data_IF_039151226379
#
_entry.id   IF_039151226379
#
_cell.length_a   1.000
_cell.length_b   1.000
_cell.length_c   1.000
_cell.angle_alpha   90.00
_cell.angle_beta   90.00
_cell.angle_gamma   90.00
#
_symmetry.space_group_name_H-M   'P 1'
#
loop_
_entity.id
_entity.type
_entity.pdbx_description
1 polymer ?
#
# COMPACT_ATOMS: atom_id res chain seq x y z
N UNK A 1 -4.16 -3.03 -0.69
CA UNK A 1 -3.47 -4.46 0.21
C UNK A 1 -4.04 -5.00 1.26
N UNK A 2 -5.11 -4.21 2.11
CA UNK A 2 -6.11 -4.32 3.03
C UNK A 2 -7.56 -5.18 2.86
N UNK A 3 -7.38 -5.53 1.65
CA UNK A 3 -8.73 -6.46 0.69
C UNK A 3 -9.15 -7.53 1.87
N UNK A 4 -8.35 -7.96 2.22
CA UNK A 4 -8.62 -9.04 3.28
C UNK A 4 -9.13 -9.36 4.02
N UNK A 5 -9.05 -7.88 5.13
CA UNK A 5 -10.22 -6.95 6.00
C UNK A 5 -11.69 -7.23 5.45
N UNK A 6 -12.37 -6.81 4.21
CA UNK A 6 -13.29 -7.48 3.96
C UNK A 6 -13.76 -8.83 3.20
N UNK A 7 -12.50 -9.45 2.81
CA UNK A 7 -12.63 -10.84 2.39
C UNK A 7 -13.01 -11.37 3.64
N UNK A 8 -12.11 -11.39 5.08
CA UNK A 8 -12.52 -12.23 6.18
C UNK A 8 -13.50 -11.87 6.94
N UNK A 9 -13.87 -10.49 6.86
CA UNK A 9 -14.93 -10.25 7.26
C UNK A 9 -16.36 -10.61 6.69
N UNK A 10 -16.19 -10.66 5.91
CA UNK A 10 -17.84 -11.71 5.07
C UNK A 10 -17.42 -12.84 5.06
N UNK A 11 -16.76 -13.68 4.86
CA UNK A 11 -16.53 -15.08 5.17
C UNK A 11 -16.51 -15.33 7.00
N UNK A 12 -16.35 -14.62 7.65
CA UNK A 12 -16.92 -15.02 9.07
C UNK A 12 -18.15 -14.30 9.38
N UNK A 13 -18.75 -13.30 8.52
CA UNK A 13 -20.73 -12.89 8.53
C UNK A 13 -21.25 -14.34 7.81
N UNK A 14 -20.43 -14.88 6.88
CA UNK A 14 -21.11 -15.66 6.47
C UNK A 14 -20.88 -17.25 7.56
N UNK A 15 -20.52 -17.64 8.29
CA UNK A 15 -20.84 -18.29 9.10
C UNK A 15 -19.33 -19.28 8.97
N UNK A 16 -18.66 -19.32 8.12
CA UNK A 16 -17.53 -20.01 7.78
C UNK A 16 -16.41 -19.74 8.90
N UNK A 17 -15.67 -20.97 9.43
CA UNK A 17 -14.41 -21.16 10.68
C UNK A 17 -13.57 -20.67 8.89
N UNK A 18 -12.42 -20.16 9.52
CA UNK A 18 -10.79 -19.65 8.41
C UNK A 18 -9.62 -19.93 9.68
N UNK A 19 -9.08 -19.79 8.40
CA UNK A 19 -7.40 -19.58 9.37
C UNK A 19 -6.90 -17.97 8.87
N UNK A 20 -6.87 -17.57 9.09
CA UNK A 20 -5.60 -16.02 8.78
C UNK A 20 -3.89 -16.72 8.95
N UNK A 21 -3.70 -16.77 7.89
CA UNK A 21 -1.83 -17.15 7.61
C UNK A 21 -1.40 -15.57 7.35
N UNK A 22 -0.61 -15.26 8.50
CA UNK A 22 0.59 -14.22 8.28
C UNK A 22 1.44 -14.20 8.45
N UNK A 23 2.89 -13.66 7.70
CA UNK A 23 3.93 -14.00 7.68
C UNK A 23 4.69 -12.57 8.70
N UNK A 24 4.29 -13.18 9.93
CA UNK A 24 5.06 -12.61 11.37
C UNK A 24 6.38 -12.16 11.13
N UNK A 25 7.38 -12.74 10.62
CA UNK A 25 9.14 -12.28 10.44
C UNK A 25 9.65 -13.05 9.11
N UNK A 26 10.73 -12.05 8.63
CA UNK A 26 11.61 -12.94 8.12
C UNK A 26 12.86 -12.51 8.53
N UNK A 27 14.23 -13.73 8.34
CA UNK A 27 15.13 -13.83 8.18
C UNK A 27 16.27 -13.75 7.15
N UNK A 28 16.46 -12.94 6.38
CA UNK A 28 17.44 -13.36 4.84
C UNK A 28 16.30 -13.26 3.60
N UNK A 29 16.49 -14.14 2.56
CA UNK A 29 15.62 -13.53 1.21
C UNK A 29 14.37 -13.98 1.60
N UNK A 30 13.12 -13.32 1.67
CA UNK A 30 11.73 -14.03 1.67
C UNK A 30 11.18 -13.73 0.05
N UNK A 31 10.05 -14.37 -0.27
CA UNK A 31 9.16 -14.19 -1.15
C UNK A 31 8.08 -12.98 -1.18
N UNK A 32 7.60 -12.70 0.36
CA UNK A 32 6.80 -11.77 0.28
C UNK A 32 7.56 -10.70 1.76
N UNK A 33 6.84 -10.08 2.07
CA UNK A 33 7.20 -8.95 3.10
C UNK A 33 6.61 -9.25 4.13
N UNK A 34 6.80 -8.75 5.49
CA UNK A 34 6.24 -8.93 7.01
C UNK A 34 5.01 -8.50 6.36
N UNK A 35 3.73 -9.12 7.11
CA UNK A 35 2.78 -8.53 7.16
C UNK A 35 1.66 -9.31 5.56
N UNK A 36 2.24 -10.20 4.81
CA UNK A 36 1.86 -10.72 3.67
C UNK A 36 0.33 -11.71 4.28
N UNK A 37 -0.65 -11.65 3.56
CA UNK A 37 -1.58 -12.34 3.80
C UNK A 37 -1.94 -13.80 3.32
N UNK A 38 -2.88 -14.82 3.81
CA UNK A 38 -3.79 -15.34 2.93
C UNK A 38 -4.73 -15.72 4.01
N UNK A 39 -6.00 -16.28 3.74
CA UNK A 39 -7.26 -16.09 4.51
C UNK A 39 -7.37 -17.78 3.61
N UNK A 40 -7.51 -19.37 4.29
CA UNK A 40 -8.18 -20.33 4.37
C UNK A 40 -9.37 -20.58 4.85
N UNK A 41 -10.34 -20.80 3.89
CA UNK A 41 -11.39 -21.66 4.43
C UNK A 41 -12.12 -23.27 3.98
N UNK A 42 -13.00 -23.75 4.42
CA UNK A 42 -13.48 -24.61 3.56
C UNK A 42 -13.13 -24.49 2.07
N UNK A 43 -14.14 -23.49 1.73
CA UNK A 43 -14.31 -23.29 0.26
C UNK A 43 -13.46 -22.69 -0.57
N UNK A 44 -12.32 -22.19 -0.11
CA UNK A 44 -11.67 -20.94 -0.53
C UNK A 44 -10.23 -20.80 0.29
N UNK A 45 -9.39 -20.40 -0.66
CA UNK A 45 -7.79 -19.83 -0.69
C UNK A 45 -7.75 -18.55 -0.81
N UNK A 46 -7.46 -17.66 -0.48
CA UNK A 46 -7.69 -16.22 -0.49
C UNK A 46 -6.49 -15.46 -0.37
N UNK A 47 -6.12 -14.06 -1.08
CA UNK A 47 -4.80 -13.84 -0.97
C UNK A 47 -3.44 -14.58 -1.05
N UNK A 48 -2.35 -14.46 -0.60
CA UNK A 48 -0.86 -15.00 -1.28
C UNK A 48 -0.16 -14.93 0.56
N UNK A 49 1.10 -15.78 0.55
CA UNK A 49 2.25 -15.49 1.59
C UNK A 49 3.47 -15.72 0.75
N UNK A 50 3.57 -15.55 -0.72
CA UNK A 50 5.03 -16.00 -1.62
C UNK A 50 4.86 -16.94 -2.51
N UNK A 51 4.05 -17.75 -2.72
CA UNK A 51 3.16 -19.13 -3.29
C UNK A 51 3.91 -19.90 -3.03
N UNK A 52 4.48 -20.89 -4.24
CA UNK A 52 5.13 -22.29 -3.83
C UNK A 52 4.93 -23.39 -3.10
N UNK A 53 6.06 -24.27 -2.33
CA UNK A 53 5.93 -24.99 -0.99
C UNK A 53 5.70 -24.15 0.34
N UNK A 54 5.92 -22.72 0.83
CA UNK A 54 5.86 -22.19 1.55
C UNK A 54 4.17 -22.03 1.97
N UNK A 55 3.15 -21.73 0.54
CA UNK A 55 1.96 -21.73 0.93
C UNK A 55 1.24 -22.44 0.65
N UNK A 56 1.76 -23.95 -0.23
CA UNK A 56 1.45 -25.34 -0.03
C UNK A 56 1.19 -25.35 1.26
N UNK A 57 2.60 -25.49 2.18
CA UNK A 57 2.50 -27.01 3.27
C UNK A 57 1.70 -25.71 4.28
N UNK A 58 1.61 -24.01 4.17
CA UNK A 58 1.01 -22.76 5.32
C UNK A 58 -0.59 -23.71 4.96
N UNK A 59 -1.06 -23.46 3.94
CA UNK A 59 -2.42 -23.70 3.09
C UNK A 59 -3.15 -25.24 4.15
N UNK A 60 -2.13 -26.80 3.77
CA UNK A 60 -2.32 -27.76 4.59
C UNK A 60 -2.30 -27.82 5.71
N UNK A 61 -1.57 -27.11 6.66
CA UNK A 61 -1.77 -27.04 8.17
C UNK A 61 -3.02 -25.80 8.92
N UNK A 62 -3.31 -24.98 8.14
CA UNK A 62 -4.37 -24.56 7.78
C UNK A 62 -6.06 -25.18 7.56
N UNK A 63 -6.03 -26.07 6.99
CA UNK A 63 -7.04 -27.38 6.57
C UNK A 63 -7.04 -27.75 7.95
N UNK A 64 -5.73 -27.91 8.30
CA UNK A 64 -5.79 -29.83 9.36
C UNK A 64 -6.23 -29.14 10.87
N UNK A 65 -5.79 -27.26 11.34
CA UNK A 65 -6.50 -26.89 12.63
C UNK A 65 -8.13 -26.07 11.56
N UNK A 66 -8.92 -25.85 10.50
CA UNK A 66 -10.24 -26.07 10.46
C UNK A 66 -10.91 -27.24 10.90
N UNK A 67 -10.13 -28.36 10.63
CA UNK A 67 -11.09 -29.68 11.37
C UNK A 67 -10.39 -29.54 13.04
N UNK A 68 -9.83 -29.38 13.38
CA UNK A 68 -9.44 -29.30 15.17
C UNK A 68 -10.23 -27.99 15.70
N UNK A 69 -9.84 -28.08 17.26
CA UNK A 69 -10.01 -27.05 17.90
C UNK A 69 -8.79 -26.15 18.25
N UNK A 70 -7.95 -26.18 17.11
CA UNK A 70 -6.67 -25.56 17.49
C UNK A 70 -6.17 -23.70 17.92
N UNK A 71 -5.41 -23.94 18.79
CA UNK A 71 -4.99 -22.33 19.15
C UNK A 71 -4.25 -21.60 18.29
N UNK A 72 -4.08 -20.69 17.82
CA UNK A 72 -3.13 -19.78 17.07
C UNK A 72 -1.78 -20.37 17.30
N UNK A 73 -1.00 -20.41 16.05
CA UNK A 73 0.38 -21.23 16.21
C UNK A 73 1.42 -20.21 15.48
N UNK A 74 2.52 -20.04 16.01
CA UNK A 74 3.68 -19.05 15.13
C UNK A 74 4.61 -20.61 14.88
N UNK A 75 4.75 -20.61 13.56
CA UNK A 75 5.56 -21.94 12.51
C UNK A 75 6.79 -21.10 12.18
N UNK A 76 7.44 -21.64 12.36
CA UNK A 76 9.04 -21.47 11.20
C UNK A 76 9.21 -21.97 10.46
N UNK A 77 9.55 -21.83 8.87
CA UNK A 77 9.86 -22.15 7.79
C UNK A 77 11.27 -22.19 7.48
N UNK A 78 11.92 -22.88 6.91
CA UNK A 78 13.45 -22.52 6.75
C UNK A 78 12.94 -22.80 4.83
N UNK A 79 13.33 -21.55 3.89
CA UNK A 79 13.54 -21.42 2.72
C UNK A 79 14.60 -21.73 2.19
N UNK A 80 14.61 -23.18 2.03
CA UNK A 80 15.86 -24.15 1.16
C UNK A 80 16.11 -24.78 0.42
N UNK A 81 16.81 -25.52 -0.52
CA UNK A 81 16.81 -26.77 -1.57
C UNK A 81 15.82 -27.75 -0.73
N UNK A 82 15.88 -28.28 0.69
CA UNK A 82 14.23 -28.88 0.73
C UNK A 82 12.82 -28.24 0.28
N UNK A 83 12.34 -27.27 0.37
CA UNK A 83 11.46 -26.49 0.51
C UNK A 83 11.36 -25.94 -1.24
N UNK A 84 12.45 -26.54 -2.35
CA UNK A 84 12.20 -26.13 -3.79
C UNK A 84 12.57 -24.93 -4.10
N UNK A 85 13.26 -24.00 -2.80
CA UNK A 85 13.41 -22.59 -2.95
C UNK A 85 14.43 -22.19 -3.32
N UNK A 86 14.97 -20.50 -4.40
CA UNK A 86 16.33 -20.54 -4.27
C UNK A 86 16.28 -19.37 -2.79
N UNK A 87 15.13 -19.39 -2.18
CA UNK A 87 15.64 -17.86 -1.28
C UNK A 87 16.06 -19.48 -0.34
N UNK A 88 17.13 -18.40 0.55
CA UNK A 88 17.86 -18.95 1.72
C UNK A 88 17.32 -18.28 3.17
N UNK A 89 16.44 -17.84 3.08
CA UNK A 89 16.03 -17.28 4.12
C UNK A 89 14.89 -18.00 5.62
N UNK A 90 14.66 -17.22 6.63
CA UNK A 90 13.67 -18.35 7.16
C UNK A 90 12.46 -17.06 7.77
N UNK A 91 11.18 -17.78 7.26
CA UNK A 91 10.08 -17.11 7.74
C UNK A 91 9.32 -17.71 8.33
N UNK A 92 9.04 -16.72 9.70
CA UNK A 92 7.75 -16.90 10.62
C UNK A 92 6.73 -16.82 10.04
N UNK A 93 5.76 -17.56 10.16
CA UNK A 93 4.11 -17.98 9.88
C UNK A 93 3.38 -17.75 11.15
N UNK A 94 2.29 -16.72 11.33
CA UNK A 94 1.23 -16.91 12.40
C UNK A 94 -0.07 -17.29 11.57
N UNK A 95 -0.49 -18.36 12.17
CA UNK A 95 -1.65 -19.36 12.14
C UNK A 95 -2.24 -18.97 13.02
N UNK A 96 -3.77 -18.24 12.96
CA UNK A 96 -4.93 -17.71 13.69
C UNK A 96 -6.27 -18.04 13.05
N UNK A 97 -6.93 -19.61 13.95
CA UNK A 97 -7.89 -19.95 13.53
C UNK A 97 -9.08 -18.96 14.31
N UNK A 98 -10.10 -18.83 13.33
CA UNK A 98 -10.90 -17.52 13.62
C UNK A 98 -12.56 -18.43 13.60
N UNK A 99 -13.01 -18.30 14.80
CA UNK A 99 -14.34 -18.78 14.55
C UNK A 99 -15.12 -18.45 13.88
N UNK A 100 -16.85 -19.13 13.56
CA UNK A 100 -17.74 -18.16 12.29
C UNK A 100 -18.30 -17.17 12.97
N UNK A 101 -17.70 -16.84 13.97
CA UNK A 101 -18.06 -15.82 14.56
C UNK A 101 -17.15 -14.19 13.97
N UNK A 102 -18.05 -13.39 13.90
CA UNK A 102 -16.73 -12.40 13.37
C UNK A 102 -16.63 -11.38 15.01
N UNK A 103 -15.38 -11.52 15.02
CA UNK A 103 -14.78 -11.11 16.42
C UNK A 103 -14.55 -9.64 16.33
N UNK A 104 -14.54 -9.11 17.43
CA UNK A 104 -14.74 -7.78 17.74
C UNK A 104 -13.59 -6.83 17.06
N UNK A 105 -12.72 -7.34 17.29
CA UNK A 105 -11.58 -6.65 16.89
C UNK A 105 -11.28 -6.50 15.15
N UNK A 106 -12.28 -7.55 14.39
CA UNK A 106 -12.02 -7.08 12.88
C UNK A 106 -13.24 -6.66 12.87
N UNK A 107 -14.49 -6.72 13.19
CA UNK A 107 -15.84 -5.85 13.09
C UNK A 107 -14.77 -4.04 13.59
N UNK A 108 -14.64 -4.14 14.14
CA UNK A 108 -14.08 -2.70 14.57
C UNK A 108 -13.06 -1.80 13.58
N UNK A 109 -12.43 -2.96 13.10
CA UNK A 109 -11.24 -2.95 12.22
C UNK A 109 -11.53 -2.01 10.99
N UNK A 110 -12.74 -3.12 10.56
CA UNK A 110 -13.13 -3.03 9.28
C UNK A 110 -14.29 -1.54 9.09
N UNK A 111 -14.72 -1.25 10.51
CA UNK A 111 -15.51 0.03 10.40
C UNK A 111 -14.39 1.20 9.99
N UNK A 112 -13.11 0.73 10.91
CA UNK A 112 -11.96 1.94 10.76
C UNK A 112 -11.63 2.25 9.40
N UNK A 113 -11.25 1.01 8.64
CA UNK A 113 -10.47 0.88 7.16
C UNK A 113 -11.75 1.80 6.50
N UNK A 114 -13.12 1.33 6.55
CA UNK A 114 -13.91 1.99 5.62
C UNK A 114 -13.98 3.57 5.72
N UNK A 115 -13.53 3.79 7.26
CA UNK A 115 -13.16 5.49 7.57
C UNK A 115 -12.03 6.10 6.90
N UNK A 116 -11.19 5.06 6.57
CA UNK A 116 -9.85 4.96 6.12
C UNK A 116 -9.00 5.98 7.35
N UNK A 117 -10.00 5.14 8.44
CA UNK A 117 -9.08 6.10 10.01
C UNK A 117 -7.66 4.55 10.13
N UNK A 118 -6.42 5.81 10.09
CA UNK A 118 -5.28 4.74 11.00
C UNK A 118 -5.29 4.11 11.76
N UNK A 119 -4.84 2.97 11.93
CA UNK A 119 -5.10 1.60 13.14
C UNK A 119 -3.73 1.09 12.90
N UNK A 120 -3.47 0.31 14.04
CA UNK A 120 -2.37 -0.64 14.39
C UNK A 120 -2.86 -1.69 14.93
N UNK A 121 -2.78 -2.81 14.39
CA UNK A 121 -3.22 -4.11 15.05
C UNK A 121 -2.36 -4.33 15.38
N UNK A 122 -2.17 -5.45 16.72
CA UNK A 122 -1.50 -5.23 17.72
C UNK A 122 -1.95 -6.92 18.41
N UNK A 123 -0.78 -7.88 17.91
CA UNK A 123 -1.10 -9.25 18.10
C UNK A 123 0.11 -9.86 19.35
N UNK A 124 -0.71 -10.77 20.40
CA UNK A 124 0.47 -11.21 21.12
C UNK A 124 0.87 -12.52 20.45
N UNK A 125 2.13 -12.85 20.20
CA UNK A 125 2.70 -14.10 19.40
C UNK A 125 2.67 -15.71 20.23
N UNK A 126 2.65 -15.40 21.77
CA UNK A 126 3.44 -16.26 22.51
C UNK A 126 1.91 -16.19 24.01
N UNK A 127 1.32 -17.62 23.55
CA UNK A 127 -0.06 -17.91 24.26
C UNK A 127 -0.93 -17.89 24.01
N UNK A 128 -2.21 -17.40 24.50
CA UNK A 128 -3.26 -17.11 24.39
C UNK A 128 -3.39 -15.80 23.35
N UNK A 129 -3.63 -15.77 22.18
CA UNK A 129 -3.52 -14.90 21.72
C UNK A 129 -4.21 -13.79 21.38
N UNK A 130 -4.11 -12.71 22.42
CA UNK A 130 -4.37 -11.31 22.59
C UNK A 130 -4.82 -10.80 21.48
N UNK A 131 -5.57 -9.71 20.81
CA UNK A 131 -5.31 -8.98 19.84
C UNK A 131 -6.42 -8.09 20.06
N UNK A 132 -5.43 -6.76 19.72
CA UNK A 132 -6.00 -5.12 19.98
C UNK A 132 -5.79 -4.55 18.55
N UNK A 133 -6.77 -3.69 18.63
CA UNK A 133 -6.54 -2.72 17.27
C UNK A 133 -6.58 -1.16 17.93
N UNK A 134 -5.67 -0.23 17.45
CA UNK A 134 -5.29 0.93 18.62
C UNK A 134 -5.01 1.73 16.94
N UNK A 135 -6.01 2.93 17.37
CA UNK A 135 -6.11 4.05 16.80
C UNK A 135 -4.69 5.22 17.46
N UNK A 136 -4.90 6.71 17.39
CA UNK A 136 -4.45 7.48 17.88
C UNK A 136 -5.14 7.83 19.30
N UNK A 137 -7.02 7.57 18.96
CA UNK A 137 -7.35 7.97 20.67
C UNK A 137 -7.86 7.08 21.09
N UNK A 138 -8.12 6.04 20.85
CA UNK A 138 -9.15 4.62 20.69
C UNK A 138 -8.57 3.05 21.14
N UNK A 139 -9.35 2.55 21.65
CA UNK A 139 -8.14 1.04 21.49
C UNK A 139 -9.67 0.10 21.17
N UNK A 140 -9.62 -0.75 20.87
CA UNK A 140 -10.63 -1.67 20.56
C UNK A 140 -9.99 -3.57 20.62
N UNK A 141 -11.47 -4.50 20.73
CA UNK A 141 -10.52 -5.71 20.88
C UNK A 141 -10.42 -6.23 22.08
N UNK A 142 -8.92 -7.01 22.41
CA UNK A 142 -8.92 -7.00 23.65
C UNK A 142 -7.98 -6.39 24.07
N UNK A 143 -8.15 -5.76 24.83
CA UNK A 143 -7.82 -4.70 26.16
C UNK A 143 -7.34 -5.23 27.16
N UNK A 144 -7.31 -6.16 27.69
CA UNK A 144 -6.58 -6.53 28.76
C UNK A 144 -4.82 -6.97 28.13
N UNK A 145 -4.88 -7.45 26.76
CA UNK A 145 -3.23 -7.27 26.38
C UNK A 145 -2.96 -6.28 25.58
N UNK A 146 -3.27 -5.15 25.81
CA UNK A 146 -3.12 -3.77 25.81
C UNK A 146 -2.63 -2.80 26.80
N UNK A 147 -1.00 -3.56 27.30
CA UNK A 147 -0.46 -3.01 28.77
C UNK A 147 0.14 -1.45 27.94
N UNK A 148 -0.28 -0.32 28.72
CA UNK A 148 0.25 1.41 28.33
C UNK A 148 1.85 1.45 27.23
N UNK A 149 2.42 0.31 28.01
CA UNK A 149 3.76 0.47 26.96
C UNK A 149 3.69 0.15 25.58
N UNK A 150 2.93 -1.25 25.68
CA UNK A 150 2.70 -1.58 23.94
C UNK A 150 1.19 -0.30 23.04
N UNK A 151 0.71 0.28 24.12
CA UNK A 151 -0.18 1.14 23.17
C UNK A 151 0.63 2.37 22.54
N UNK A 152 1.62 2.70 23.41
CA UNK A 152 3.00 3.49 23.08
C UNK A 152 3.62 3.33 22.21
N UNK A 153 3.98 2.10 22.28
CA UNK A 153 4.70 1.95 20.95
C UNK A 153 3.84 2.25 19.57
N UNK A 154 2.55 0.87 19.42
CA UNK A 154 1.84 1.07 18.30
C UNK A 154 1.70 2.72 18.01
N UNK A 155 1.10 3.33 19.05
CA UNK A 155 1.05 5.03 18.44
C UNK A 155 2.14 5.65 17.78
N UNK A 156 3.61 5.23 18.44
CA UNK A 156 4.49 5.82 17.73
C UNK A 156 4.94 5.06 16.54
N UNK A 157 4.54 3.77 16.26
CA UNK A 157 4.37 3.55 15.04
C UNK A 157 3.79 4.18 13.88
N UNK A 158 2.48 4.56 13.99
CA UNK A 158 1.41 5.23 13.30
C UNK A 158 2.09 6.43 12.98
N UNK A 159 2.95 7.16 14.04
CA UNK A 159 3.37 8.59 13.67
C UNK A 159 4.56 8.41 12.45
N UNK A 160 5.36 7.37 12.53
CA UNK A 160 6.38 7.23 12.24
C UNK A 160 5.95 6.56 10.53
N UNK A 161 5.00 5.98 10.59
CA UNK A 161 4.69 5.09 9.53
C UNK A 161 5.14 3.84 9.22
N UNK A 162 5.19 3.24 10.37
CA UNK A 162 6.03 1.93 10.04
C UNK A 162 4.92 0.65 9.67
N UNK A 163 5.70 -0.33 8.45
CA UNK A 163 4.92 -1.02 8.23
C UNK A 163 4.98 -2.03 9.05
N UNK A 164 4.12 -3.63 8.71
CA UNK A 164 4.35 -4.23 9.62
C UNK A 164 5.96 -5.18 10.60
N UNK A 165 5.71 -5.58 11.81
CA UNK A 165 6.76 -5.27 12.93
C UNK A 165 6.78 -6.19 13.70
N UNK A 166 7.87 -6.56 14.37
CA UNK A 166 8.13 -7.58 15.54
C UNK A 166 9.08 -6.98 16.74
N UNK A 167 8.49 -6.66 17.93
CA UNK A 167 9.21 -6.18 18.85
C UNK A 167 8.70 -7.43 20.46
N UNK A 168 9.88 -8.07 20.51
CA UNK A 168 9.44 -9.60 21.44
C UNK A 168 8.48 -10.81 20.92
N UNK A 169 7.34 -10.76 21.92
CA UNK A 169 6.47 -11.40 21.28
C UNK A 169 4.95 -10.67 20.96
N UNK A 170 5.42 -9.40 20.35
CA UNK A 170 4.05 -9.06 20.04
C UNK A 170 4.50 -8.02 18.78
N UNK A 171 3.52 -8.31 17.91
CA UNK A 171 3.45 -8.22 16.07
C UNK A 171 2.60 -7.27 16.06
N UNK A 172 3.14 -5.90 15.35
CA UNK A 172 2.46 -4.59 15.26
C UNK A 172 2.58 -4.46 13.88
N UNK A 173 1.04 -4.11 13.04
CA UNK A 173 0.64 -4.31 12.05
C UNK A 173 -0.28 -2.77 11.17
N UNK A 174 0.65 -2.37 10.98
CA UNK A 174 -0.03 -0.77 10.36
C UNK A 174 -0.88 -0.79 9.24
N UNK A 175 -1.97 -0.81 9.58
CA UNK A 175 -3.44 -0.41 9.09
C UNK A 175 -3.54 1.21 8.54
N UNK A 176 -2.61 1.31 7.96
CA UNK A 176 -2.65 2.89 7.79
C UNK A 176 -3.14 3.08 6.09
N UNK A 177 -3.98 3.82 5.68
CA UNK A 177 -4.15 4.06 3.93
C UNK A 177 -3.37 4.23 3.34
N UNK A 178 -3.23 3.62 2.08
CA UNK A 178 -1.89 3.87 1.26
C UNK A 178 -1.44 5.20 1.18
N UNK A 179 -0.31 5.75 2.18
CA UNK A 179 0.57 7.02 1.33
C UNK A 179 0.64 7.43 0.31
N UNK A 180 0.09 6.51 -0.89
CA UNK A 180 0.53 6.69 -1.90
C UNK A 180 -0.41 7.92 -3.08
N UNK A 181 -0.81 8.34 -2.61
CA UNK A 181 -1.58 9.55 -2.96
C UNK A 181 -1.49 10.02 -4.69
N UNK A 182 -2.35 9.60 -5.55
CA UNK A 182 -2.44 9.87 -6.89
C UNK A 182 -3.45 10.86 -7.28
N UNK A 183 -3.24 12.19 -8.12
CA UNK A 183 -4.25 12.58 -8.85
C UNK A 183 -3.47 12.71 -10.63
N UNK A 184 -4.90 11.71 -11.08
CA UNK A 184 -4.80 11.61 -12.65
C UNK A 184 -6.06 12.84 -13.34
N UNK A 185 -5.29 14.02 -13.98
CA UNK A 185 -5.85 14.66 -14.74
C UNK A 185 -6.42 14.47 -15.59
N UNK A 186 -7.33 14.41 -16.37
CA UNK A 186 -7.96 13.74 -17.69
C UNK A 186 -8.63 12.21 -17.60
N UNK A 187 -9.58 11.92 -18.12
CA UNK A 187 -10.21 10.69 -18.08
C UNK A 187 -10.54 10.54 -19.82
N UNK A 188 -9.62 10.77 -20.63
CA UNK A 188 -9.53 10.31 -22.25
C UNK A 188 -8.71 8.98 -22.59
N UNK A 189 -8.39 8.32 -23.27
CA UNK A 189 -8.02 6.73 -23.32
C UNK A 189 -6.93 6.69 -22.93
N UNK A 190 -5.98 7.46 -22.74
CA UNK A 190 -4.32 7.52 -21.61
C UNK A 190 -4.95 7.27 -20.06
N UNK A 191 -5.64 8.04 -19.65
CA UNK A 191 -6.22 8.30 -18.18
C UNK A 191 -6.72 6.98 -17.90
N UNK A 192 -7.48 6.70 -19.09
CA UNK A 192 -8.28 5.25 -18.50
C UNK A 192 -7.77 4.39 -18.42
N UNK A 193 -6.59 4.39 -18.92
CA UNK A 193 -5.56 3.40 -18.97
C UNK A 193 -4.53 2.88 -18.18
N UNK A 194 -4.43 4.27 -17.77
CA UNK A 194 -3.50 4.63 -16.44
C UNK A 194 -4.19 4.25 -15.25
N UNK A 195 -5.46 4.40 -15.03
CA UNK A 195 -6.38 4.72 -13.57
C UNK A 195 -6.78 3.35 -13.86
N UNK A 196 -7.02 2.28 -14.62
CA UNK A 196 -7.11 0.96 -15.06
C UNK A 196 -5.64 0.56 -14.65
N UNK A 197 -4.12 0.53 -14.80
CA UNK A 197 -2.93 -0.34 -14.31
C UNK A 197 -2.78 0.55 -13.40
N UNK A 198 -3.61 1.72 -12.06
CA UNK A 198 -3.13 2.28 -10.68
C UNK A 198 -4.21 1.00 -9.95
N UNK A 199 -4.99 0.27 -10.71
CA UNK A 199 -6.58 -0.26 -9.56
C UNK A 199 -5.98 -1.01 -9.45
N UNK A 200 -4.47 -2.14 -9.67
CA UNK A 200 -4.00 -2.99 -8.89
C UNK A 200 -3.36 -2.96 -7.92
N UNK A 201 -2.91 -1.32 -7.53
CA UNK A 201 -1.62 -1.18 -6.52
C UNK A 201 -2.71 -0.76 -5.90
N UNK A 202 -1.97 -0.77 -4.38
CA UNK A 202 -2.25 0.17 -3.04
C UNK A 202 -2.25 1.42 -3.11
N UNK A 203 -2.77 2.50 -3.84
CA UNK A 203 -2.93 3.80 -4.13
C UNK A 203 -4.33 4.33 -3.73
N UNK A 204 -4.66 5.63 -3.29
CA UNK A 204 -5.60 6.23 -3.67
C UNK A 204 -5.72 7.39 -4.82
N UNK A 205 -6.41 7.24 -5.71
CA UNK A 205 -6.64 7.74 -6.93
C UNK A 205 -7.27 8.80 -7.27
N UNK A 206 -7.23 9.81 -7.36
CA UNK A 206 -8.41 10.97 -7.70
C UNK A 206 -7.95 11.38 -9.10
N UNK A 207 -9.35 10.70 -9.73
CA UNK A 207 -9.37 10.67 -11.16
C UNK A 207 -10.48 12.11 -11.74
N UNK A 208 -9.98 12.97 -12.06
CA UNK A 208 -10.33 14.79 -12.68
C UNK A 208 -10.37 14.65 -14.02
N UNK A 209 -11.67 14.95 -14.00
CA UNK A 209 -12.13 15.57 -15.61
C UNK A 209 -13.10 16.69 -15.66
N UNK A 210 -13.02 17.91 -16.65
CA UNK A 210 -14.00 18.52 -16.81
C UNK A 210 -15.29 18.42 -17.52
N UNK A 211 -15.18 16.97 -18.15
CA UNK A 211 -16.43 16.70 -18.72
C UNK A 211 -17.33 15.82 -18.12
N UNK A 212 -18.76 16.34 -18.13
CA UNK A 212 -19.90 15.64 -17.63
C UNK A 212 -20.01 14.14 -18.20
N UNK A 213 -20.60 13.12 -17.36
CA UNK A 213 -20.47 11.92 -17.46
C UNK A 213 -19.66 11.28 -18.43
N UNK A 214 -18.47 11.78 -17.84
CA UNK A 214 -17.73 10.69 -18.32
C UNK A 214 -16.66 9.47 -18.19
N UNK A 215 -16.72 9.62 -16.69
CA UNK A 215 -16.54 8.54 -15.66
C UNK A 215 -17.93 7.48 -15.99
N UNK A 216 -17.45 6.36 -16.18
CA UNK A 216 -18.47 5.23 -16.60
C UNK A 216 -18.57 4.01 -15.11
N UNK A 217 -17.74 3.53 -14.77
CA UNK A 217 -17.35 2.87 -13.93
C UNK A 217 -15.65 3.59 -13.04
N UNK A 218 -15.72 2.96 -11.77
CA UNK A 218 -14.24 3.33 -11.24
C UNK A 218 -13.85 2.34 -10.45
N UNK A 219 -12.71 1.55 -10.65
CA UNK A 219 -12.25 0.70 -9.35
C UNK A 219 -12.58 1.44 -7.57
N UNK A 220 -12.34 0.55 -7.01
CA UNK A 220 -12.27 0.89 -5.65
C UNK A 220 -12.06 1.95 -5.09
N UNK A 221 -10.38 1.90 -5.13
CA UNK A 221 -9.63 2.79 -4.80
C UNK A 221 -9.29 4.44 -5.79
N UNK A 222 -10.38 4.42 -6.40
CA UNK A 222 -10.24 5.51 -7.66
C UNK A 222 -11.87 5.95 -7.53
N UNK A 223 -11.44 7.44 -7.01
CA UNK A 223 -12.64 8.69 -6.73
C UNK A 223 -12.67 9.74 -7.89
N UNK A 224 -13.64 9.46 -8.68
CA UNK A 224 -14.14 10.11 -9.80
C UNK A 224 -14.62 11.51 -9.54
N UNK A 225 -13.93 12.86 -10.11
CA UNK A 225 -14.75 13.91 -9.69
C UNK A 225 -14.65 14.54 -11.07
N UNK A 226 -15.87 14.99 -11.19
CA UNK A 226 -16.10 15.90 -12.31
C UNK A 226 -16.54 17.64 -11.70
N UNK A 227 -15.70 18.13 -12.89
CA UNK A 227 -15.68 19.35 -12.28
C UNK A 227 -15.34 20.86 -13.34
N UNK A 228 -15.81 22.02 -13.08
CA UNK A 228 -15.72 22.74 -14.37
C UNK A 228 -14.27 23.44 -14.37
N UNK A 229 -13.61 23.10 -12.82
CA UNK A 229 -12.01 24.05 -12.81
C UNK A 229 -11.03 22.49 -11.99
N UNK A 230 -10.57 21.85 -12.81
CA UNK A 230 -9.51 20.72 -12.31
C UNK A 230 -8.72 21.10 -11.74
N UNK A 231 -8.36 22.20 -11.94
CA UNK A 231 -6.97 22.99 -11.53
C UNK A 231 -6.87 23.25 -10.25
N UNK A 232 -8.21 23.45 -9.34
CA UNK A 232 -8.71 23.77 -8.08
C UNK A 232 -8.35 21.82 -7.41
N UNK A 233 -8.61 21.01 -7.76
CA UNK A 233 -8.40 20.12 -7.00
C UNK A 233 -6.48 20.07 -6.85
N UNK A 234 -5.86 20.19 -7.17
CA UNK A 234 -4.43 20.23 -6.79
C UNK A 234 -4.34 20.44 -5.52
N UNK A 235 -5.09 21.29 -4.56
CA UNK A 235 -5.33 22.38 -3.46
C UNK A 235 -5.64 21.19 -2.84
N UNK A 236 -6.67 20.33 -2.69
CA UNK A 236 -7.21 19.15 -2.28
C UNK A 236 -6.44 17.99 -2.10
N UNK A 237 -5.00 17.32 -2.53
CA UNK A 237 -4.25 16.78 -2.30
C UNK A 237 -3.61 16.99 -1.00
N UNK A 238 -3.37 15.55 -0.61
CA UNK A 238 -2.05 15.92 0.81
C UNK A 238 -0.89 15.97 0.22
N UNK A 239 -0.26 16.55 0.78
CA UNK A 239 1.47 16.72 0.84
C UNK A 239 1.93 15.24 0.26
N UNK A 240 3.11 15.34 -0.53
CA UNK A 240 3.43 14.20 -0.88
C UNK A 240 2.99 13.16 -1.44
N UNK A 241 2.48 14.31 -2.65
CA UNK A 241 1.03 13.27 -3.90
C UNK A 241 1.97 13.53 -5.20
N UNK A 242 1.40 12.77 -5.49
CA UNK A 242 2.15 12.13 -7.15
C UNK A 242 0.86 12.83 -8.14
N UNK A 243 1.11 13.04 -9.14
CA UNK A 243 0.32 14.07 -10.05
C UNK A 243 0.62 13.25 -11.68
N UNK A 244 -0.43 13.22 -12.56
CA UNK A 244 -0.21 13.12 -13.95
C UNK A 244 -1.44 13.26 -14.59
N UNK A 245 -0.79 14.67 -15.23
CA UNK A 245 -1.31 15.40 -16.16
C UNK A 245 -2.06 15.34 -17.93
N UNK A 246 -2.47 14.67 -17.94
CA UNK A 246 -2.89 13.98 -19.58
C UNK A 246 -4.40 14.94 -19.88
N UNK A 247 -4.56 15.76 -19.91
CA UNK A 247 -6.09 16.63 -20.13
C UNK A 247 -5.74 16.91 -21.71
N UNK A 248 -7.26 17.13 -22.65
CA UNK A 248 -6.64 17.83 -23.84
C UNK A 248 -6.49 18.71 -23.96
N UNK A 249 -6.42 19.95 -23.16
CA UNK A 249 -6.20 21.58 -23.23
C UNK A 249 -4.69 21.34 -23.07
N UNK A 250 -4.25 21.83 -23.77
CA UNK A 250 -2.41 22.41 -23.43
C UNK A 250 -2.68 23.86 -22.27
N UNK A 251 -3.77 24.70 -22.00
CA UNK A 251 -3.86 25.47 -21.33
C UNK A 251 -4.08 24.99 -19.91
N UNK A 252 -4.95 24.18 -20.05
CA UNK A 252 -5.62 23.15 -18.82
C UNK A 252 -4.31 22.87 -18.04
N UNK A 253 -3.34 22.02 -18.97
CA UNK A 253 -2.12 21.32 -18.31
C UNK A 253 -1.20 22.12 -17.71
N UNK A 254 -0.95 23.33 -18.30
CA UNK A 254 -0.16 24.57 -18.07
C UNK A 254 -1.02 24.80 -16.83
N UNK A 255 -2.06 25.01 -16.37
CA UNK A 255 -2.11 25.65 -15.23
C UNK A 255 -2.33 24.51 -14.19
N UNK A 256 -2.70 23.43 -14.45
CA UNK A 256 -2.69 22.59 -13.66
C UNK A 256 -1.08 22.43 -12.91
N UNK A 257 -0.28 21.80 -13.73
CA UNK A 257 1.32 21.86 -13.60
C UNK A 257 1.64 23.06 -12.51
N UNK A 258 1.36 24.65 -12.81
CA UNK A 258 1.74 25.55 -12.30
C UNK A 258 1.33 25.80 -10.55
N UNK A 259 0.18 24.94 -10.69
CA UNK A 259 -0.25 24.72 -9.29
C UNK A 259 0.52 23.88 -8.45
N UNK A 260 0.31 22.92 -8.99
CA UNK A 260 1.86 21.53 -8.90
C UNK A 260 3.42 22.26 -8.18
N UNK A 261 3.81 22.66 -9.29
CA UNK A 261 5.03 23.16 -8.69
C UNK A 261 5.09 24.36 -8.11
N UNK A 262 4.00 25.17 -7.93
CA UNK A 262 4.35 26.32 -6.87
C UNK A 262 3.94 25.92 -5.62
N UNK A 263 3.47 24.65 -5.02
CA UNK A 263 3.21 23.56 -3.49
C UNK A 263 4.28 23.43 -3.50
N UNK A 264 5.33 22.65 -4.50
CA UNK A 264 6.84 22.24 -4.55
C UNK A 264 6.70 21.39 -3.05
N UNK A 265 5.68 20.25 -2.77
CA UNK A 265 5.17 19.60 -2.22
C UNK A 265 5.36 17.90 -2.77
N UNK A 266 4.97 17.79 -4.21
CA UNK A 266 4.36 16.83 -4.64
C UNK A 266 5.96 15.76 -4.99
N UNK A 267 5.56 14.80 -5.17
CA UNK A 267 6.88 13.47 -5.39
C UNK A 267 6.80 13.41 -6.55
N UNK A 268 5.49 13.34 -7.42
CA UNK A 268 5.84 13.09 -9.00
C UNK A 268 5.15 14.29 -9.39
N UNK A 269 5.28 15.00 -10.50
CA UNK A 269 4.27 15.84 -11.41
C UNK A 269 5.00 15.62 -13.30
N UNK A 270 4.13 14.48 -13.88
CA UNK A 270 4.39 14.02 -14.72
C UNK A 270 2.96 14.45 -15.80
N UNK A 271 3.99 14.82 -16.98
CA UNK A 271 2.85 15.70 -18.00
C UNK A 271 3.04 14.95 -19.11
N UNK A 272 2.08 14.58 -19.84
CA UNK A 272 1.81 13.74 -21.02
C UNK A 272 2.40 14.71 -22.07
N UNK A 273 2.71 14.47 -22.97
CA UNK A 273 3.86 15.20 -24.11
C UNK A 273 4.99 14.81 -24.91
N UNK A 274 5.45 15.88 -25.81
CA UNK A 274 6.79 15.52 -26.21
C UNK A 274 8.02 16.77 -25.79
N UNK A 275 8.97 16.54 -25.66
CA UNK A 275 9.89 17.68 -25.44
C UNK A 275 10.22 19.15 -25.72
N UNK A 276 9.24 19.22 -27.16
CA UNK A 276 9.14 20.08 -27.54
C UNK A 276 8.02 21.19 -26.63
N UNK A 277 6.73 19.74 -26.17
CA UNK A 277 5.53 20.79 -25.17
C UNK A 277 6.47 21.06 -23.86
N UNK A 278 7.31 20.22 -23.50
CA UNK A 278 8.43 20.63 -22.13
C UNK A 278 9.15 22.02 -22.43
N UNK A 279 9.79 22.03 -23.54
CA UNK A 279 10.59 23.12 -23.34
C UNK A 279 9.68 24.73 -23.43
N UNK A 280 8.50 24.41 -24.19
CA UNK A 280 7.44 25.68 -24.32
C UNK A 280 6.82 26.03 -23.01
N UNK A 281 6.69 24.77 -22.08
CA UNK A 281 6.46 25.12 -20.94
C UNK A 281 7.07 25.43 -20.31
N UNK A 282 8.00 24.82 -19.92
CA UNK A 282 9.37 25.69 -19.10
C UNK A 282 9.74 27.11 -19.55
N UNK A 283 9.85 27.21 -20.97
CA UNK A 283 10.27 28.76 -20.83
C UNK A 283 8.62 29.35 -20.66
N UNK A 284 7.84 29.16 -20.80
CA UNK A 284 6.49 30.09 -20.03
C UNK A 284 6.59 30.62 -18.62
N UNK A 285 7.04 28.84 -17.98
CA UNK A 285 6.93 28.82 -16.31
C UNK A 285 8.44 30.15 -16.02
N UNK A 286 9.20 29.96 -16.78
CA UNK A 286 10.42 30.92 -16.10
C UNK A 286 10.22 32.44 -16.45
N UNK A 287 9.31 32.45 -17.32
CA UNK A 287 8.98 33.88 -17.92
C UNK A 287 7.35 34.60 -16.58
N UNK A 288 7.18 33.68 -16.14
CA UNK A 288 6.26 33.64 -14.96
C UNK A 288 6.99 33.61 -13.16
N UNK A 289 8.20 34.04 -13.12
CA UNK A 289 9.10 33.34 -11.82
C UNK A 289 9.26 32.48 -11.17
N UNK A 290 8.64 31.18 -12.09
CA UNK A 290 9.10 29.92 -11.37
C UNK A 290 10.82 29.50 -11.47
N UNK A 291 11.55 28.88 -10.31
CA UNK A 291 12.71 28.91 -10.32
C UNK A 291 13.08 27.79 -10.65
N UNK A 292 14.08 26.97 -11.33
CA UNK A 292 14.91 26.08 -11.57
C UNK A 292 14.55 24.74 -10.83
N UNK A 293 15.20 24.82 -9.87
CA UNK A 293 14.53 23.80 -8.87
C UNK A 293 13.29 23.00 -8.44
N UNK A 294 11.86 23.94 -9.03
CA UNK A 294 10.87 23.36 -9.27
C UNK A 294 10.33 23.54 -10.47
N UNK A 295 11.22 23.80 -11.61
CA UNK A 295 10.96 23.14 -13.16
C UNK A 295 11.53 22.06 -13.08
N UNK A 296 12.78 20.90 -12.27
CA UNK A 296 13.16 19.89 -12.18
C UNK A 296 12.38 18.79 -11.49
N UNK A 297 11.07 19.42 -11.38
CA UNK A 297 10.25 18.55 -10.60
C UNK A 297 8.99 18.07 -11.72
N UNK A 298 9.23 18.48 -12.56
CA UNK A 298 8.07 18.20 -14.32
C UNK A 298 9.08 17.46 -15.18
N UNK A 299 8.47 15.99 -15.12
CA UNK A 299 8.61 14.91 -15.73
C UNK A 299 7.74 14.91 -17.27
N UNK A 300 8.10 15.51 -18.38
CA UNK A 300 7.97 15.40 -19.55
C UNK A 300 8.80 15.15 -20.63
N UNK A 301 8.34 14.01 -21.16
CA UNK A 301 7.47 12.93 -21.32
C UNK A 301 7.28 12.05 -20.72
N UNK A 302 6.17 11.82 -19.94
CA UNK A 302 6.08 10.67 -18.77
C UNK A 302 6.64 9.25 -19.75
N UNK A 303 7.00 8.53 -18.55
CA UNK A 303 7.06 6.75 -19.23
C UNK A 303 8.70 6.44 -18.38
N UNK A 304 8.72 5.40 -17.91
CA UNK A 304 10.54 5.02 -17.57
C UNK A 304 11.11 4.94 -19.11
N UNK A 305 12.35 5.07 -18.88
CA UNK A 305 13.41 4.97 -20.03
C UNK A 305 13.26 3.49 -20.91
N UNK A 306 13.51 3.55 -21.87
CA UNK A 306 13.10 1.93 -23.08
C UNK A 306 11.60 1.64 -23.47
N UNK A 307 11.16 2.58 -22.58
CA UNK A 307 9.40 1.90 -23.73
C UNK A 307 9.11 2.96 -24.14
N UNK A 308 9.35 3.12 -25.50
CA UNK A 308 8.62 3.89 -27.05
C UNK A 308 7.61 3.88 -27.53
N UNK A 309 6.61 2.73 -26.90
CA UNK A 309 5.33 2.42 -27.49
C UNK A 309 4.19 3.67 -27.35
N UNK A 310 3.47 4.14 -28.04
CA UNK A 310 2.43 5.03 -28.26
C UNK A 310 0.92 4.22 -27.80
N UNK A 311 0.63 3.36 -27.73
CA UNK A 311 -0.92 2.80 -27.51
C UNK A 311 -0.93 3.32 -26.11
N UNK A 312 -2.47 3.47 -25.32
CA UNK A 312 -2.67 3.77 -23.80
C UNK A 312 -2.07 2.97 -22.97
N UNK A 313 -2.59 1.51 -23.25
CA UNK A 313 -1.92 0.34 -22.39
C UNK A 313 -0.43 0.77 -22.19
N UNK A 314 0.46 0.84 -23.04
CA UNK A 314 2.06 0.87 -23.24
C UNK A 314 2.34 2.24 -22.54
N UNK A 315 1.52 3.19 -22.87
CA UNK A 315 1.58 4.82 -21.90
C UNK A 315 1.82 4.69 -20.30
N UNK A 316 0.65 3.54 -20.11
CA UNK A 316 -0.04 3.73 -19.08
C UNK A 316 0.76 2.85 -17.81
N UNK A 317 1.05 1.90 -18.57
CA UNK A 317 2.47 0.57 -17.92
C UNK A 317 3.41 1.59 -17.51
N UNK A 318 4.40 2.17 -18.54
CA UNK A 318 5.30 2.89 -18.45
C UNK A 318 5.32 4.05 -17.88
N UNK A 319 4.22 4.78 -17.44
CA UNK A 319 4.10 6.31 -16.34
C UNK A 319 3.75 5.26 -14.94
N UNK A 320 2.77 4.62 -14.93
CA UNK A 320 2.89 4.09 -13.33
C UNK A 320 4.09 3.18 -13.01
N UNK A 321 5.27 2.42 -13.76
CA UNK A 321 6.01 2.60 -13.20
C UNK A 321 7.31 3.77 -13.13
N UNK A 322 7.28 4.71 -13.53
CA UNK A 322 7.84 5.52 -13.51
C UNK A 322 7.47 6.55 -12.26
N UNK A 323 6.09 6.20 -11.56
CA UNK A 323 5.66 7.07 -10.76
C UNK A 323 5.82 6.39 -9.75
N UNK A 324 5.82 4.63 -9.19
CA UNK A 324 6.59 4.01 -8.44
C UNK A 324 7.62 4.27 -8.16
N UNK A 325 8.84 4.16 -9.08
CA UNK A 325 9.81 4.48 -8.99
C UNK A 325 10.02 6.05 -8.10
N UNK A 326 9.57 6.58 -8.38
CA UNK A 326 9.74 7.84 -7.64
C UNK A 326 9.13 7.73 -6.43
N UNK A 327 7.99 7.52 -5.97
CA UNK A 327 7.18 7.16 -4.73
C UNK A 327 8.27 6.40 -3.75
N UNK A 328 8.71 5.44 -4.11
CA UNK A 328 9.77 4.30 -3.67
C UNK A 328 11.26 5.16 -3.18
N UNK A 329 11.61 5.86 -4.05
CA UNK A 329 13.26 7.03 -4.05
C UNK A 329 12.37 7.89 -2.72
N UNK A 330 11.19 8.26 -2.84
CA UNK A 330 11.35 9.53 -2.24
C UNK A 330 10.78 9.26 -0.30
N UNK A 331 10.34 7.93 -0.18
CA UNK A 331 10.22 7.10 0.85
C UNK A 331 11.31 6.92 1.41
N UNK A 332 12.44 6.17 0.46
CA UNK A 332 13.76 5.78 1.37
C UNK A 332 14.74 6.81 1.67
N UNK A 333 14.80 8.08 0.64
CA UNK A 333 15.09 9.40 1.11
C UNK A 333 14.56 9.83 2.59
N UNK A 334 13.34 9.83 3.22
CA UNK A 334 12.62 9.76 4.34
C UNK A 334 12.96 9.36 5.44
N UNK A 335 13.48 8.10 5.16
CA UNK A 335 13.55 6.84 6.47
C UNK A 335 15.07 7.74 6.80
N UNK A 336 14.59 7.68 8.33
CA UNK A 336 16.04 8.11 8.96
C UNK A 336 17.10 6.95 8.81
N UNK A 337 18.06 7.35 8.53
CA UNK A 337 19.16 6.53 8.67
C UNK A 337 19.63 6.27 10.13
N UNK A 338 18.88 5.31 10.51
CA UNK A 338 19.04 4.29 11.60
C UNK A 338 20.90 3.49 11.34
N UNK A 339 22.12 3.87 11.96
CA UNK A 339 22.91 2.79 12.02
C UNK A 339 22.65 1.39 12.38
N UNK A 340 23.39 1.22 11.22
CA UNK A 340 23.55 -0.53 11.13
C UNK A 340 23.80 -1.56 12.51
N UNK A 341 23.08 -1.46 13.37
CA UNK A 341 24.05 -1.84 14.69
C UNK A 341 23.03 -3.18 15.11
N UNK A 342 23.14 -3.83 13.83
CA UNK A 342 22.46 -5.72 14.15
C UNK A 342 23.65 -6.60 13.55
N UNK A 343 24.77 -6.23 12.77
CA UNK A 343 25.61 -7.02 12.28
C UNK A 343 26.92 -7.00 13.44
N UNK A 344 26.87 -6.62 14.72
CA UNK A 344 28.36 -7.10 15.17
C UNK A 344 28.49 -8.09 16.44
N UNK A 345 27.39 -8.90 16.42
CA UNK A 345 27.80 -10.25 17.28
C UNK A 345 28.20 -11.94 16.72
N UNK A 346 28.59 -11.91 15.51
CA UNK A 346 28.98 -12.82 15.22
C UNK A 346 30.52 -13.05 14.72
N UNK A 347 31.66 -12.38 15.00
CA UNK A 347 32.77 -12.60 14.93
C UNK A 347 34.15 -12.61 16.06
N UNK A 348 33.77 -13.49 17.19
CA UNK A 348 34.30 -14.18 17.84
C UNK A 348 33.81 -15.42 18.36
N UNK A 349 34.92 -16.73 17.62
CA UNK A 349 35.10 -18.05 18.03
C UNK A 349 35.43 -18.36 16.74
#
# INVERSE_FOLDING_TARGET
>A
MNEWIDELSDLTAAGERVVLVTVAGIRGSAPREVGAKMIVSESATIGTIGGGQLEYQSARLACEMLEGDETPALRKFPLGTSMGQCCGGVVDILFEPIASRLPSWLRDLRALHGQREPAVIVTHLGGATGKCVITADDIFGDIESATPDIVTKARQGLEAGRTAHRIDDWFFEDIVGTDLNIAVFGAGHVGSAVVQSLSALDCNVRWVDGRRNIFRSTPSNVRAIETNDPALEVAAMPPRSCYLVMTHSHALDFDICDRILRRSDAVYCGLIGSLSKRRRFEKRFRSQGMQERDLEQLVCPIGVAGISGKKPAEIAVAASAELLRAYESAIRNAEPTYPDNVHSLERRR
#
